data_IF_050187876575
#
_entry.id   IF_050187876575
#
_cell.length_a   1.000
_cell.length_b   1.000
_cell.length_c   1.000
_cell.angle_alpha   90.00
_cell.angle_beta   90.00
_cell.angle_gamma   90.00
#
_symmetry.space_group_name_H-M   'P 1'
#
loop_
_entity.id
_entity.type
_entity.pdbx_description
1 polymer ?
#
# COMPACT_ATOMS: atom_id res chain seq x y z
N UNK A 1 10.86 16.47 -9.12
CA UNK A 1 11.15 17.96 -9.86
C UNK A 1 12.63 17.78 -10.80
N UNK A 2 13.47 17.60 -9.78
CA UNK A 2 14.45 18.44 -10.40
C UNK A 2 15.04 17.29 -11.34
N UNK A 3 15.52 15.99 -11.30
CA UNK A 3 15.59 14.72 -12.25
C UNK A 3 14.39 15.19 -13.94
N UNK A 4 13.14 15.56 -13.67
CA UNK A 4 13.05 15.78 -14.59
C UNK A 4 13.02 16.67 -15.52
N UNK A 5 13.19 17.97 -14.74
CA UNK A 5 13.17 19.32 -15.09
C UNK A 5 14.70 19.77 -15.84
N UNK A 6 15.94 19.05 -14.88
CA UNK A 6 17.12 19.29 -15.51
C UNK A 6 17.72 18.33 -16.14
N UNK A 7 17.11 17.14 -16.19
CA UNK A 7 17.86 15.60 -16.41
C UNK A 7 17.21 15.17 -17.90
N UNK A 8 15.69 15.61 -18.28
CA UNK A 8 15.07 15.01 -18.75
C UNK A 8 14.41 16.00 -19.77
N UNK A 9 13.76 16.91 -19.50
CA UNK A 9 13.03 17.68 -20.40
C UNK A 9 14.09 18.66 -21.31
N UNK A 10 15.37 18.66 -21.21
CA UNK A 10 16.53 19.47 -21.83
C UNK A 10 16.71 18.46 -23.15
N UNK A 11 16.62 17.32 -23.37
CA UNK A 11 16.54 16.09 -24.02
C UNK A 11 15.80 15.28 -24.79
N UNK A 12 14.23 15.52 -24.10
CA UNK A 12 13.31 15.05 -24.46
C UNK A 12 11.69 16.20 -24.61
N UNK A 13 10.83 15.70 -24.90
CA UNK A 13 9.60 16.53 -24.92
C UNK A 13 8.73 15.65 -24.37
N UNK A 14 8.86 15.95 -23.14
CA UNK A 14 7.69 14.87 -22.35
C UNK A 14 6.89 15.81 -21.33
N UNK A 15 5.73 15.53 -22.04
CA UNK A 15 4.24 16.03 -21.44
C UNK A 15 4.02 14.91 -20.54
N UNK A 16 4.27 15.72 -19.03
CA UNK A 16 4.18 15.18 -17.57
C UNK A 16 2.68 16.09 -16.92
N UNK A 17 1.82 15.21 -16.41
CA UNK A 17 1.11 15.34 -15.07
C UNK A 17 1.32 15.38 -13.67
N UNK A 18 1.67 16.33 -13.41
CA UNK A 18 1.99 16.84 -11.73
C UNK A 18 0.98 16.79 -10.51
N UNK A 19 1.32 15.70 -9.51
CA UNK A 19 0.34 15.67 -8.52
C UNK A 19 0.86 15.84 -7.56
N UNK A 20 0.66 16.69 -6.67
CA UNK A 20 1.02 17.16 -5.41
C UNK A 20 0.93 16.49 -3.99
N UNK A 21 1.39 15.36 -3.63
CA UNK A 21 0.98 14.10 -2.58
C UNK A 21 1.80 14.94 -1.41
N UNK A 22 2.19 15.73 -1.00
CA UNK A 22 2.92 16.52 0.40
C UNK A 22 1.34 16.23 1.15
N UNK A 23 1.90 16.65 2.57
CA UNK A 23 0.77 16.52 3.48
C UNK A 23 -0.19 17.59 3.29
N UNK A 24 0.56 18.84 3.58
CA UNK A 24 -0.26 20.05 3.17
C UNK A 24 -1.90 20.05 2.26
N UNK A 25 -0.97 19.58 0.69
CA UNK A 25 -1.96 19.60 -0.69
C UNK A 25 -3.09 18.38 -0.18
N UNK A 26 -2.82 17.13 0.08
CA UNK A 26 -3.50 16.15 1.11
C UNK A 26 -4.70 16.24 1.51
N UNK A 27 -4.12 17.38 3.07
CA UNK A 27 -5.36 17.64 3.60
C UNK A 27 -6.38 18.61 3.19
N UNK A 28 -5.93 19.56 2.44
CA UNK A 28 -6.94 20.36 1.72
C UNK A 28 -7.57 19.81 0.46
N UNK A 29 -7.61 18.96 -0.04
CA UNK A 29 -7.72 17.81 -0.83
C UNK A 29 -8.92 17.06 -0.17
N UNK A 30 -8.80 17.13 0.80
CA UNK A 30 -9.43 15.66 1.62
C UNK A 30 -8.71 14.74 1.23
N UNK A 31 -7.44 13.96 0.53
CA UNK A 31 -6.94 12.80 0.25
C UNK A 31 -7.32 12.76 -1.55
N UNK A 32 -8.25 13.19 -1.96
CA UNK A 32 -8.48 13.11 -3.15
C UNK A 32 -7.02 13.25 -4.31
N UNK A 33 -6.47 14.03 -4.33
CA UNK A 33 -4.94 13.93 -5.15
C UNK A 33 -4.44 12.30 -4.72
N UNK A 34 -4.71 11.77 -4.00
CA UNK A 34 -4.18 10.59 -4.14
C UNK A 34 -4.58 9.42 -5.08
N UNK A 35 -6.26 9.84 -4.95
CA UNK A 35 -6.81 8.99 -5.71
C UNK A 35 -6.72 9.22 -7.42
N UNK A 36 -6.64 10.79 -7.72
CA UNK A 36 -7.16 10.95 -9.12
C UNK A 36 -5.45 10.97 -9.76
N UNK A 37 -4.21 10.87 -8.47
CA UNK A 37 -3.15 10.15 -9.11
C UNK A 37 -2.78 8.95 -9.34
N UNK A 38 -3.54 8.10 -8.80
CA UNK A 38 -3.96 6.51 -9.19
C UNK A 38 -4.24 6.31 -10.23
N UNK A 39 -5.46 6.85 -10.57
CA UNK A 39 -6.49 7.02 -11.69
C UNK A 39 -5.90 7.48 -12.89
N UNK A 40 -4.64 8.67 -12.77
CA UNK A 40 -3.71 9.15 -13.74
C UNK A 40 -3.12 8.06 -14.53
N UNK A 41 -1.91 7.67 -13.28
CA UNK A 41 -1.26 6.43 -13.62
C UNK A 41 -2.00 5.18 -13.69
N UNK A 42 -3.03 4.63 -14.34
CA UNK A 42 -3.73 3.57 -14.89
C UNK A 42 -4.18 4.36 -15.99
N UNK A 43 -4.63 5.43 -16.44
CA UNK A 43 -4.70 6.05 -17.64
C UNK A 43 -3.76 6.21 -18.44
N UNK A 44 -2.63 6.84 -18.33
CA UNK A 44 -1.12 6.48 -18.93
C UNK A 44 -0.69 5.44 -18.81
N UNK A 45 -0.34 4.14 -17.91
CA UNK A 45 -0.01 3.09 -17.72
C UNK A 45 1.18 3.23 -17.30
N UNK A 46 2.07 4.60 -16.78
CA UNK A 46 3.17 4.83 -16.36
C UNK A 46 3.25 5.94 -15.49
N UNK A 47 3.79 5.89 -14.38
CA UNK A 47 3.74 6.79 -13.70
C UNK A 47 5.13 7.02 -12.61
N UNK A 48 5.66 8.09 -12.14
CA UNK A 48 6.56 8.28 -11.27
C UNK A 48 6.32 9.13 -10.02
N UNK A 49 6.73 7.89 -9.07
CA UNK A 49 6.21 8.92 -7.29
C UNK A 49 7.45 8.53 -6.90
N UNK A 50 7.62 10.04 -6.22
CA UNK A 50 8.53 10.28 -5.56
C UNK A 50 8.54 9.62 -3.87
N UNK A 51 9.23 10.14 -2.74
CA UNK A 51 9.15 9.88 -1.56
C UNK A 51 7.76 10.50 -0.67
N UNK A 52 7.49 10.20 -0.07
CA UNK A 52 5.95 10.58 1.02
C UNK A 52 6.18 10.68 1.98
N UNK A 53 5.60 11.85 3.01
CA UNK A 53 5.50 11.29 4.63
C UNK A 53 3.93 10.74 4.61
N UNK A 54 4.01 9.90 5.27
CA UNK A 54 2.47 9.22 6.25
C UNK A 54 2.45 10.00 7.59
N UNK A 55 1.37 10.60 8.46
CA UNK A 55 1.59 11.28 9.04
C UNK A 55 1.28 10.13 10.53
N UNK A 56 2.23 10.75 11.62
CA UNK A 56 1.53 10.13 12.88
C UNK A 56 1.15 11.29 13.96
N UNK A 57 0.51 10.71 14.87
CA UNK A 57 0.25 12.17 15.95
C UNK A 57 0.93 13.23 15.84
N UNK A 58 2.77 13.16 16.12
CA UNK A 58 3.10 14.62 15.85
C UNK A 58 3.02 15.14 14.90
N UNK A 59 3.13 14.88 14.06
CA UNK A 59 2.86 15.19 12.80
C UNK A 59 1.76 16.01 11.63
N UNK A 60 0.69 15.24 12.52
CA UNK A 60 -0.92 16.05 12.89
C UNK A 60 -0.30 17.55 13.72
N UNK A 61 0.39 17.42 14.45
CA UNK A 61 0.73 19.28 14.77
C UNK A 61 1.03 19.60 13.94
N UNK A 62 1.95 19.63 13.91
CA UNK A 62 3.27 20.05 13.46
C UNK A 62 3.18 20.43 11.78
N UNK A 63 2.03 19.72 11.10
CA UNK A 63 1.45 20.11 9.38
C UNK A 63 0.32 20.92 10.04
N UNK A 64 -0.59 20.45 11.55
CA UNK A 64 -1.83 21.09 11.72
C UNK A 64 -2.92 20.29 10.47
N UNK A 65 -2.44 19.08 10.59
CA UNK A 65 -4.01 18.48 9.82
C UNK A 65 -5.33 18.20 10.30
N UNK A 66 -6.16 18.13 9.64
CA UNK A 66 -7.44 18.18 10.12
C UNK A 66 -7.71 16.43 10.18
N UNK A 67 -6.86 15.72 10.08
CA UNK A 67 -6.95 14.32 9.31
C UNK A 67 -5.64 13.38 9.28
N UNK A 68 -5.83 12.22 10.43
CA UNK A 68 -4.56 11.13 10.22
C UNK A 68 -4.57 11.07 8.74
N UNK A 69 -4.04 10.97 7.44
CA UNK A 69 -3.89 10.57 6.44
C UNK A 69 -3.58 9.23 6.40
N UNK A 70 -3.95 8.18 6.22
CA UNK A 70 -3.23 6.87 5.51
C UNK A 70 -2.22 6.77 4.70
N UNK A 71 -1.55 5.92 4.31
CA UNK A 71 -0.29 6.02 3.77
C UNK A 71 -0.61 5.91 2.14
N UNK A 72 -0.60 6.91 1.29
CA UNK A 72 -0.93 7.21 -0.09
C UNK A 72 -0.49 6.26 -0.91
N UNK A 73 0.83 5.34 -0.47
CA UNK A 73 1.38 3.89 -1.03
C UNK A 73 0.67 3.04 -1.33
N UNK A 74 -0.17 2.87 0.00
CA UNK A 74 -1.22 2.44 0.26
C UNK A 74 -2.56 2.22 -0.51
N UNK A 75 -3.21 3.54 -0.31
CA UNK A 75 -4.20 3.71 -1.71
C UNK A 75 -3.56 3.66 -2.69
N UNK A 76 -2.78 4.34 -3.22
CA UNK A 76 -2.60 3.69 -4.63
C UNK A 76 -2.17 2.79 -5.38
N UNK A 77 -1.64 2.29 -4.48
CA UNK A 77 -1.76 0.47 -4.57
C UNK A 77 -2.97 -0.32 -4.92
N UNK A 78 -3.40 0.10 -3.92
CA UNK A 78 -4.93 -0.27 -3.71
C UNK A 78 -5.65 0.25 -5.26
N UNK A 79 -5.43 1.11 -5.56
CA UNK A 79 -6.26 1.41 -6.97
C UNK A 79 -5.90 1.02 -7.83
N UNK A 80 -4.40 0.77 -8.26
CA UNK A 80 -3.67 0.21 -9.41
C UNK A 80 -4.44 -1.26 -9.23
N UNK A 81 -4.38 -2.25 -8.06
CA UNK A 81 -3.80 -3.65 -7.99
C UNK A 81 -2.72 -4.08 -8.16
N UNK A 82 -2.56 -5.32 -8.58
CA UNK A 82 -1.55 -6.05 -9.26
C UNK A 82 -0.42 -6.68 -8.20
N UNK A 83 0.70 -6.50 -8.87
CA UNK A 83 2.13 -7.51 -8.05
C UNK A 83 3.18 -6.92 -8.53
N UNK A 84 4.46 -6.52 -7.10
CA UNK A 84 5.22 -6.12 -7.43
C UNK A 84 6.42 -6.95 -7.23
N UNK A 85 7.05 -7.39 -8.27
CA UNK A 85 8.61 -8.26 -8.25
C UNK A 85 9.69 -7.55 -7.29
N UNK A 86 10.50 -8.41 -6.79
CA UNK A 86 11.27 -7.24 -6.18
C UNK A 86 12.81 -8.67 -6.48
N UNK A 87 13.41 -8.98 -7.48
CA UNK A 87 13.98 -9.60 -8.17
C UNK A 87 15.71 -8.86 -7.04
N UNK A 88 16.37 -9.23 -6.78
CA UNK A 88 17.99 -8.98 -6.31
C UNK A 88 18.64 -7.95 -7.35
N UNK A 89 19.60 -7.26 -6.91
CA UNK A 89 20.61 -6.54 -7.51
C UNK A 89 21.97 -7.00 -7.17
N UNK A 90 22.74 -7.65 -7.64
CA UNK A 90 23.77 -8.45 -7.34
C UNK A 90 25.21 -7.64 -7.62
N UNK A 91 26.04 -7.30 -7.00
CA UNK A 91 27.33 -7.04 -7.16
C UNK A 91 28.56 -7.75 -6.59
N UNK A 92 29.25 -8.15 -7.63
CA UNK A 92 30.15 -8.83 -7.43
C UNK A 92 31.31 -9.18 -6.28
N UNK A 93 31.50 -7.35 -6.25
CA UNK A 93 32.15 -6.85 -5.00
C UNK A 93 31.57 -6.74 -3.76
N UNK A 94 30.14 -6.89 -3.56
CA UNK A 94 29.19 -6.14 -2.36
C UNK A 94 28.90 -7.90 -1.87
N UNK A 95 29.72 -8.33 -0.87
CA UNK A 95 28.81 -9.64 -0.30
C UNK A 95 27.56 -9.59 0.20
N UNK A 96 26.62 -10.30 -0.35
CA UNK A 96 25.61 -10.26 1.01
C UNK A 96 25.55 -10.30 2.44
N UNK A 97 24.32 -9.63 2.98
CA UNK A 97 24.35 -9.91 4.60
C UNK A 97 24.19 -11.37 5.25
N UNK A 98 23.39 -12.05 4.74
CA UNK A 98 23.71 -13.48 4.80
C UNK A 98 24.64 -13.93 3.89
N UNK A 99 25.49 -14.51 4.85
CA UNK A 99 26.96 -15.28 3.37
C UNK A 99 26.69 -16.76 2.83
N UNK A 100 25.32 -17.07 3.56
CA UNK A 100 24.81 -18.67 2.82
C UNK A 100 23.73 -18.65 1.96
N UNK A 101 23.05 -16.80 1.47
CA UNK A 101 22.63 -16.82 -0.19
C UNK A 101 23.21 -16.86 -0.83
N UNK A 102 23.75 -18.23 -1.84
CA UNK A 102 24.24 -18.39 -2.84
C UNK A 102 22.99 -17.97 -4.55
N UNK A 103 21.90 -18.42 -4.07
CA UNK A 103 20.77 -17.99 -5.37
C UNK A 103 19.67 -16.88 -5.00
N UNK A 104 19.57 -15.70 -5.83
CA UNK A 104 18.62 -14.94 -5.82
C UNK A 104 17.14 -15.21 -5.32
N UNK A 105 16.79 -14.43 -4.34
CA UNK A 105 15.44 -14.69 -3.78
C UNK A 105 14.76 -13.53 -4.18
N UNK A 106 13.25 -13.77 -5.03
CA UNK A 106 13.19 -13.09 -5.66
C UNK A 106 11.52 -12.57 -4.46
N UNK A 107 11.21 -11.51 -4.49
CA UNK A 107 9.65 -11.13 -3.66
C UNK A 107 8.74 -10.69 -4.22
N UNK A 108 7.48 -11.36 -4.35
CA UNK A 108 6.45 -11.31 -5.01
C UNK A 108 6.16 -10.03 -3.98
N UNK A 109 5.03 -8.78 -3.94
CA UNK A 109 4.24 -8.35 -3.24
C UNK A 109 3.17 -8.45 -3.37
N UNK A 110 2.10 -8.59 -3.08
CA UNK A 110 0.83 -8.13 -3.76
C UNK A 110 0.27 -6.48 -3.15
N UNK A 111 -0.24 -6.21 -3.95
CA UNK A 111 -0.82 -4.57 -4.03
C UNK A 111 -1.88 -4.35 -3.61
N UNK A 112 -2.96 -5.36 -3.07
CA UNK A 112 -4.33 -4.92 -2.67
C UNK A 112 -4.80 -5.42 -1.27
N UNK A 113 -5.23 -5.02 -0.49
CA UNK A 113 -6.03 -5.51 1.04
C UNK A 113 -5.07 -5.48 2.05
N UNK A 114 -4.81 -6.87 2.89
CA UNK A 114 -3.91 -7.31 3.49
C UNK A 114 -3.55 -5.82 4.62
N UNK A 115 -2.47 -5.45 4.91
CA UNK A 115 -2.00 -4.37 6.23
C UNK A 115 -2.45 -3.35 5.66
N UNK A 116 -2.33 -2.67 4.43
CA UNK A 116 -2.74 -1.18 3.81
C UNK A 116 -4.49 -1.00 4.12
N UNK A 117 -5.35 -2.08 4.19
CA UNK A 117 -6.67 -1.71 4.07
C UNK A 117 -7.13 -2.27 5.84
N UNK A 118 -5.99 -2.86 6.41
CA UNK A 118 -6.89 -3.12 7.90
C UNK A 118 -7.33 -2.35 8.55
N UNK A 119 -8.44 -2.67 9.46
CA UNK A 119 -9.04 -1.88 9.98
C UNK A 119 -8.34 -2.68 11.58
N UNK A 120 -8.73 -1.47 13.15
CA UNK A 120 -8.03 -1.44 14.37
C UNK A 120 -8.99 -0.99 15.15
N UNK A 121 -9.26 -1.65 16.35
CA UNK A 121 -9.71 -1.63 17.30
C UNK A 121 -9.04 -2.05 18.72
N UNK A 122 -8.84 -1.20 19.45
CA UNK A 122 -8.18 -1.03 20.47
C UNK A 122 -9.79 -1.64 21.87
N UNK A 123 -9.51 -2.82 22.29
CA UNK A 123 -10.14 -3.12 23.28
C UNK A 123 -9.22 -2.74 24.39
N UNK A 124 -9.86 -1.64 25.20
CA UNK A 124 -9.53 -1.26 26.71
C UNK A 124 -9.98 -1.81 27.89
N UNK A 125 -10.89 -3.26 27.72
CA UNK A 125 -11.07 -3.72 29.33
C UNK A 125 -11.33 -5.35 28.59
N UNK A 126 -11.73 -6.32 29.48
CA UNK A 126 -12.32 -7.73 29.22
C UNK A 126 -13.13 -7.76 28.15
N UNK A 127 -13.01 -8.60 27.23
CA UNK A 127 -14.38 -9.15 26.72
C UNK A 127 -14.20 -10.07 25.06
N UNK A 128 -14.67 -10.36 24.75
CA UNK A 128 -14.77 -11.32 23.39
C UNK A 128 -14.71 -10.91 22.06
N UNK A 129 -13.98 -10.50 21.23
CA UNK A 129 -13.77 -9.95 19.77
C UNK A 129 -14.28 -11.15 18.89
N UNK A 130 -15.40 -10.80 17.99
CA UNK A 130 -15.87 -11.40 17.15
C UNK A 130 -15.52 -11.11 16.05
N UNK A 131 -16.04 -12.08 14.91
CA UNK A 131 -15.25 -11.95 13.31
C UNK A 131 -16.92 -12.19 12.79
N UNK A 132 -17.72 -10.91 12.04
CA UNK A 132 -19.45 -11.22 11.51
C UNK A 132 -19.21 -11.29 10.41
N UNK A 133 -19.85 -11.87 9.58
CA UNK A 133 -20.02 -11.43 8.10
C UNK A 133 -21.24 -11.33 7.86
N UNK A 134 -22.14 -10.38 7.60
CA UNK A 134 -23.62 -10.21 7.48
C UNK A 134 -23.92 -9.95 5.50
N UNK A 135 -24.09 -11.31 4.49
CA UNK A 135 -24.63 -11.08 3.43
C UNK A 135 -25.62 -10.95 3.46
N UNK A 136 -25.70 -9.86 2.35
CA UNK A 136 -27.25 -9.35 1.59
C UNK A 136 -28.36 -9.75 1.48
N UNK A 137 -27.99 -11.41 1.25
CA UNK A 137 -29.34 -12.35 1.15
C UNK A 137 -29.65 -12.74 2.68
N UNK A 138 -28.78 -11.94 4.13
CA UNK A 138 -29.50 -11.95 5.27
C UNK A 138 -29.03 -13.05 5.51
N UNK A 139 -28.32 -13.98 4.92
CA UNK A 139 -26.74 -14.47 5.70
C UNK A 139 -26.18 -13.99 6.65
N UNK A 140 -26.10 -14.59 8.20
CA UNK A 140 -25.05 -14.20 8.85
C UNK A 140 -24.13 -15.42 9.06
N UNK A 141 -22.55 -15.01 9.75
CA UNK A 141 -21.85 -15.79 9.76
C UNK A 141 -21.19 -15.28 10.81
N UNK A 142 -20.61 -16.27 11.98
CA UNK A 142 -20.04 -15.43 13.34
C UNK A 142 -19.08 -16.72 13.74
N UNK A 143 -17.88 -15.83 14.26
CA UNK A 143 -16.67 -16.69 14.69
C UNK A 143 -16.11 -15.91 15.58
N UNK A 144 -15.78 -16.69 16.32
CA UNK A 144 -14.79 -15.89 17.84
C UNK A 144 -13.47 -15.71 17.23
N UNK A 145 -12.77 -14.22 17.19
CA UNK A 145 -11.51 -14.85 17.27
C UNK A 145 -10.59 -14.47 18.56
N UNK A 146 -11.78 -14.24 19.65
CA UNK A 146 -10.53 -14.55 21.01
C UNK A 146 -11.16 -13.82 22.13
N UNK A 147 -11.13 -14.25 23.64
CA UNK A 147 -11.38 -13.94 24.88
C UNK A 147 -10.54 -13.22 25.18
N UNK A 148 -10.53 -11.66 25.53
CA UNK A 148 -9.33 -11.06 26.13
C UNK A 148 -9.44 -10.71 27.68
N UNK A 149 -8.92 -11.01 28.74
CA UNK A 149 -8.72 -11.31 30.06
C UNK A 149 -8.57 -9.39 30.44
N UNK A 150 -8.09 -8.64 29.72
CA UNK A 150 -7.73 -7.51 29.58
C UNK A 150 -7.86 -6.46 28.19
N UNK A 151 -6.70 -5.33 28.09
CA UNK A 151 -6.76 -4.98 27.23
C UNK A 151 -6.23 -5.50 25.88
N UNK A 152 -6.30 -5.29 25.37
CA UNK A 152 -5.39 -5.65 23.63
C UNK A 152 -5.95 -5.07 22.48
N UNK A 153 -5.41 -5.55 21.02
CA UNK A 153 -5.54 -4.75 19.72
C UNK A 153 -5.80 -5.86 19.11
N UNK A 154 -7.45 -5.43 18.29
CA UNK A 154 -8.15 -6.52 17.89
C UNK A 154 -7.47 -5.84 15.79
N UNK A 155 -7.47 -6.84 14.93
CA UNK A 155 -6.90 -6.32 13.59
C UNK A 155 -7.97 -7.30 12.54
N UNK A 156 -8.49 -6.29 11.63
CA UNK A 156 -9.42 -7.36 10.46
C UNK A 156 -8.76 -7.22 9.30
N UNK A 157 -8.10 -7.92 8.72
CA UNK A 157 -7.89 -8.18 7.15
C UNK A 157 -8.97 -8.12 5.85
N UNK A 158 -9.10 -8.14 5.06
CA UNK A 158 -9.86 -8.74 3.80
C UNK A 158 -8.98 -8.69 2.81
N UNK A 159 -9.27 -9.47 1.64
CA UNK A 159 -8.99 -9.37 0.32
C UNK A 159 -10.37 -10.00 -0.59
N UNK A 160 -9.88 -9.99 -1.96
CA UNK A 160 -11.28 -9.93 -2.97
C UNK A 160 -10.42 -11.16 -3.69
N UNK A 161 -11.05 -12.46 -4.10
CA UNK A 161 -10.96 -13.68 -5.16
C UNK A 161 -10.32 -12.58 -6.26
N UNK A 162 -10.99 -11.62 -7.10
CA UNK A 162 -10.20 -11.42 -8.07
C UNK A 162 -8.97 -10.48 -7.96
N UNK A 163 -8.46 -10.40 -6.81
CA UNK A 163 -7.34 -9.55 -6.50
C UNK A 163 -6.46 -10.76 -6.17
N UNK A 164 -6.46 -12.07 -5.44
CA UNK A 164 -6.16 -13.10 -5.10
C UNK A 164 -5.13 -13.92 -6.08
N UNK A 165 -6.23 -13.94 -7.31
CA UNK A 165 -5.80 -14.59 -8.82
C UNK A 165 -5.57 -13.95 -9.40
N UNK A 166 -5.66 -12.39 -9.56
CA UNK A 166 -4.18 -11.85 -10.14
C UNK A 166 -3.40 -11.92 -9.65
N UNK A 167 -3.07 -11.59 -8.60
CA UNK A 167 -1.13 -11.95 -7.94
C UNK A 167 -1.38 -13.76 -8.11
N UNK A 168 -1.61 -14.24 -7.62
CA UNK A 168 -1.11 -15.82 -8.26
C UNK A 168 -1.23 -15.95 -9.51
N UNK A 169 -1.79 -15.57 -10.73
CA UNK A 169 -1.47 -15.33 -12.29
C UNK A 169 -0.60 -14.41 -12.18
N UNK A 170 0.09 -13.43 -11.64
CA UNK A 170 1.36 -12.90 -11.79
C UNK A 170 2.60 -13.65 -11.12
N UNK A 171 2.80 -14.42 -10.27
CA UNK A 171 3.36 -15.46 -9.73
C UNK A 171 3.89 -16.49 -10.50
N UNK A 172 2.89 -17.04 -11.04
CA UNK A 172 2.91 -18.37 -11.95
C UNK A 172 3.57 -17.61 -13.18
N UNK A 173 3.23 -17.08 -13.87
CA UNK A 173 3.60 -15.95 -15.53
C UNK A 173 5.38 -15.30 -15.09
N UNK A 174 5.50 -15.16 -13.92
CA UNK A 174 6.95 -14.47 -13.46
C UNK A 174 7.57 -15.91 -13.10
N UNK A 175 7.30 -16.94 -12.84
CA UNK A 175 7.91 -18.70 -12.83
C UNK A 175 8.38 -19.23 -13.69
N UNK A 176 7.22 -18.58 -14.96
CA UNK A 176 7.83 -19.43 -16.24
C UNK A 176 8.85 -18.52 -17.24
N UNK A 177 9.00 -17.00 -16.97
CA UNK A 177 9.88 -16.30 -17.83
C UNK A 177 10.95 -16.23 -16.99
#
# INVERSE_FOLDING_TARGET
KMIKDELILPFVDLKSEYYDLGLPYRDQTNDQVTIDSAEAAKKYGVAVKCATITPNAQRMDEYKLHKMWKSPNGTIRSIMDGTVFRAPITIPSIHPCVKNWEKPITIARHAYGDVYKSVELRADEPGTAKLVFEGKSGKKQEIEIHSFDGAGVIQGMHNTDKSIRSFAHSCFKFAID
#
